data_IF_001949002164
#
_entry.id   IF_001949002164
#
_cell.length_a   1.000
_cell.length_b   1.000
_cell.length_c   1.000
_cell.angle_alpha   90.00
_cell.angle_beta   90.00
_cell.angle_gamma   90.00
#
_symmetry.space_group_name_H-M   'P 1'
#
loop_
_entity.id
_entity.type
_entity.pdbx_description
1 polymer ?
#
# COMPACT_ATOMS: atom_id res chain seq x y z
N UNK A 1 0.69 -28.49 2.66
CA UNK A 1 1.17 -27.63 1.51
C UNK A 1 1.68 -26.75 1.85
N UNK A 2 2.34 -25.97 1.21
CA UNK A 2 2.89 -24.45 2.23
C UNK A 2 2.37 -22.96 1.67
N UNK A 3 2.41 -22.24 2.28
CA UNK A 3 1.67 -20.76 2.53
C UNK A 3 1.78 -20.24 1.07
N UNK A 4 2.89 -20.53 -0.12
CA UNK A 4 3.09 -20.17 -0.51
C UNK A 4 2.38 -20.67 -1.73
N UNK A 5 2.37 -21.88 -1.98
CA UNK A 5 1.18 -22.97 -2.88
C UNK A 5 0.23 -22.45 -3.02
N UNK A 6 -0.30 -22.08 -1.69
CA UNK A 6 -2.09 -21.58 -1.46
C UNK A 6 -2.01 -20.28 -2.17
N UNK A 7 -0.85 -19.10 -1.85
CA UNK A 7 -1.22 -17.74 -2.43
C UNK A 7 -0.94 -17.65 -3.71
N UNK A 8 0.03 -18.63 -4.45
CA UNK A 8 -0.35 -18.72 -6.01
C UNK A 8 -1.42 -19.10 -6.85
N UNK A 9 -2.02 -20.70 -6.02
CA UNK A 9 -2.94 -20.72 -6.26
C UNK A 9 -4.15 -20.23 -6.36
N UNK A 10 -4.44 -19.03 -5.15
CA UNK A 10 -5.21 -17.53 -5.05
C UNK A 10 -5.25 -16.74 -5.83
N UNK A 11 -3.74 -16.08 -6.57
CA UNK A 11 -3.42 -14.88 -6.82
C UNK A 11 -2.76 -15.09 -8.45
N UNK A 12 -2.55 -15.94 -8.81
CA UNK A 12 -1.71 -16.14 -10.12
C UNK A 12 -2.32 -15.79 -11.01
N UNK A 13 -3.56 -16.32 -11.24
CA UNK A 13 -4.69 -15.82 -12.07
C UNK A 13 -5.62 -14.89 -12.09
N UNK A 14 -5.38 -13.69 -11.37
CA UNK A 14 -6.22 -12.99 -10.88
C UNK A 14 -6.46 -11.69 -11.55
N UNK A 15 -6.99 -11.85 -12.37
CA UNK A 15 -6.96 -10.63 -13.32
C UNK A 15 -8.13 -9.33 -12.75
N UNK A 16 -7.68 -7.80 -12.93
CA UNK A 16 -8.48 -6.71 -12.88
C UNK A 16 -8.94 -6.19 -14.11
N UNK A 17 -9.41 -5.44 -14.00
CA UNK A 17 -10.29 -4.70 -15.23
C UNK A 17 -8.72 -4.10 -15.65
N UNK A 18 -9.35 -4.39 -17.88
CA UNK A 18 -8.35 -3.91 -18.54
C UNK A 18 -7.02 -5.75 -19.09
N UNK A 19 -7.25 -6.53 -18.24
CA UNK A 19 -6.66 -7.73 -18.11
C UNK A 19 -5.06 -7.64 -17.20
N UNK A 20 -5.42 -6.75 -16.46
CA UNK A 20 -4.32 -6.14 -15.25
C UNK A 20 -3.90 -7.28 -14.68
N UNK A 21 -2.56 -7.87 -14.47
CA UNK A 21 -2.25 -8.76 -13.47
C UNK A 21 -2.40 -8.33 -12.37
N UNK A 22 -3.10 -8.74 -10.89
CA UNK A 22 -2.96 -8.53 -10.10
C UNK A 22 -2.11 -8.50 -9.51
N UNK A 23 -1.38 -9.93 -9.36
CA UNK A 23 -0.13 -10.54 -8.01
C UNK A 23 0.64 -9.99 -9.13
N UNK A 24 1.02 -10.31 -10.38
CA UNK A 24 1.92 -9.12 -11.12
C UNK A 24 2.67 -8.07 -10.55
N UNK A 25 1.43 -7.14 -10.41
CA UNK A 25 1.33 -5.66 -9.97
C UNK A 25 1.94 -4.87 -8.71
N UNK A 26 1.32 -6.72 -7.87
CA UNK A 26 1.78 -6.32 -6.18
C UNK A 26 2.66 -6.55 -6.05
N UNK A 27 3.82 -8.24 -6.88
CA UNK A 27 5.17 -8.23 -6.62
C UNK A 27 5.71 -7.11 -7.10
N UNK A 28 5.79 -6.22 -8.22
CA UNK A 28 6.27 -5.49 -8.60
C UNK A 28 6.52 -4.00 -8.00
N UNK A 29 5.38 -3.64 -7.43
CA UNK A 29 5.33 -2.79 -6.55
C UNK A 29 5.81 -2.55 -5.18
N UNK A 30 5.96 -4.19 -4.48
CA UNK A 30 6.70 -4.62 -3.10
C UNK A 30 8.13 -4.74 -3.58
N UNK A 31 8.28 -4.65 -4.68
CA UNK A 31 9.88 -4.75 -4.91
C UNK A 31 10.45 -3.33 -5.42
N UNK A 32 10.02 -2.49 -5.51
CA UNK A 32 9.93 -1.21 -6.09
C UNK A 32 9.96 -0.48 -4.71
N UNK A 33 9.19 -0.86 -3.72
CA UNK A 33 9.04 -0.01 -2.58
C UNK A 33 10.01 -0.54 -1.27
N UNK A 34 10.02 -1.68 -1.88
CA UNK A 34 11.07 -2.73 -0.85
C UNK A 34 12.17 -3.23 -1.71
N UNK A 35 13.12 -2.33 -2.20
CA UNK A 35 14.15 -2.78 -2.98
C UNK A 35 15.39 -3.66 -2.21
N UNK A 36 15.66 -3.57 -1.40
CA UNK A 36 16.71 -4.48 -0.08
C UNK A 36 16.10 -5.91 0.32
N UNK A 37 14.58 -5.82 0.17
CA UNK A 37 13.81 -7.01 0.96
C UNK A 37 13.64 -8.18 -0.35
N UNK A 38 13.61 -9.28 0.38
CA UNK A 38 13.37 -10.12 -0.27
C UNK A 38 11.49 -11.02 0.03
N UNK A 39 11.03 -10.83 -0.70
CA UNK A 39 9.48 -11.74 -0.52
C UNK A 39 9.71 -13.01 -0.40
N UNK A 40 8.79 -12.69 1.04
CA UNK A 40 8.97 -14.19 1.71
C UNK A 40 7.07 -14.58 1.75
N UNK A 41 6.93 -15.36 0.55
CA UNK A 41 5.26 -15.75 0.29
C UNK A 41 4.75 -16.81 1.69
N UNK A 42 6.32 -17.53 1.89
CA UNK A 42 5.47 -18.20 3.38
C UNK A 42 5.40 -17.35 4.87
N UNK A 43 5.29 -16.27 4.79
CA UNK A 43 4.78 -15.31 5.68
C UNK A 43 3.73 -15.22 5.91
N UNK A 44 2.45 -15.19 6.99
CA UNK A 44 1.17 -14.90 6.69
C UNK A 44 1.13 -13.20 6.77
N UNK A 45 1.76 -12.88 7.45
CA UNK A 45 1.68 -11.28 6.71
C UNK A 45 1.50 -10.76 6.05
N UNK A 46 2.12 -11.20 4.91
CA UNK A 46 2.67 -11.12 3.58
C UNK A 46 1.03 -11.85 2.65
N UNK A 47 0.99 -12.80 3.05
CA UNK A 47 -0.38 -13.06 2.66
C UNK A 47 -1.86 -12.61 2.67
N UNK A 48 -1.88 -12.24 4.14
CA UNK A 48 -2.79 -11.07 4.28
C UNK A 48 -2.71 -9.65 3.79
N UNK A 49 -1.42 -9.06 3.43
CA UNK A 49 -0.83 -7.68 3.04
C UNK A 49 -1.72 -8.11 1.35
N UNK A 50 -1.36 -9.16 0.55
CA UNK A 50 -1.99 -9.35 -0.67
C UNK A 50 -3.17 -9.82 -0.65
N UNK A 51 -4.02 -9.91 0.09
CA UNK A 51 -5.08 -9.85 0.36
C UNK A 51 -5.86 -8.66 0.72
N UNK A 52 -5.67 -8.03 1.12
CA UNK A 52 -5.96 -6.67 1.45
C UNK A 52 -5.59 -5.55 0.81
N UNK A 53 -4.29 -5.81 0.02
CA UNK A 53 -4.09 -4.89 -1.19
C UNK A 53 -5.24 -5.22 -2.44
N UNK A 54 -5.95 -6.51 -2.84
CA UNK A 54 -6.43 -7.19 -3.89
C UNK A 54 -7.94 -6.12 -3.87
N UNK A 55 -8.60 -5.92 -2.92
CA UNK A 55 -9.78 -5.75 -2.24
C UNK A 55 -9.56 -4.30 -2.19
N UNK A 56 -8.22 -3.41 -2.11
CA UNK A 56 -7.99 -1.97 -1.88
C UNK A 56 -8.18 -1.80 -3.84
N UNK A 57 -7.48 -2.75 -4.47
CA UNK A 57 -7.82 -2.21 -5.96
C UNK A 57 -9.02 -2.65 -6.58
N UNK A 58 -10.05 -3.08 -6.01
CA UNK A 58 -11.01 -3.59 -6.48
C UNK A 58 -12.01 -2.27 -6.10
N UNK A 59 -11.57 -1.59 -4.47
CA UNK A 59 -12.71 -0.23 -4.14
C UNK A 59 -12.18 0.44 -5.30
N UNK A 60 -11.01 1.00 -5.39
CA UNK A 60 -10.90 1.81 -6.22
C UNK A 60 -11.19 1.83 -7.72
N UNK A 61 -11.20 0.68 -8.37
CA UNK A 61 -12.24 0.04 -9.73
C UNK A 61 -13.46 0.87 -9.98
N UNK A 62 -13.86 0.30 -8.50
CA UNK A 62 -15.38 0.87 -8.20
C UNK A 62 -15.74 2.21 -8.08
N UNK A 63 -14.94 2.72 -7.14
CA UNK A 63 -14.76 4.66 -7.41
C UNK A 63 -14.52 5.51 -8.40
N UNK A 64 -13.60 4.21 -9.63
CA UNK A 64 -13.17 5.36 -10.79
C UNK A 64 -14.09 6.18 -11.17
N UNK A 65 -14.82 6.21 -11.25
CA UNK A 65 -15.88 7.38 -11.60
C UNK A 65 -16.42 8.21 -11.08
N UNK A 66 -15.93 8.14 -9.98
CA UNK A 66 -16.27 9.26 -8.45
C UNK A 66 -15.66 10.47 -8.27
N UNK A 67 -15.88 11.73 -8.50
CA UNK A 67 -15.42 12.81 -8.86
C UNK A 67 -14.49 13.18 -7.35
N UNK A 68 -13.46 13.43 -7.30
CA UNK A 68 -12.76 13.57 -6.53
C UNK A 68 -11.47 13.45 -6.52
N UNK A 69 -10.39 13.27 -5.20
CA UNK A 69 -9.37 13.33 -5.45
C UNK A 69 -8.84 12.22 -4.32
N UNK A 70 -7.83 11.81 -4.17
CA UNK A 70 -7.11 10.66 -3.25
C UNK A 70 -6.25 11.16 -2.37
N UNK A 71 -7.03 10.55 -1.19
CA UNK A 71 -5.84 11.23 0.03
C UNK A 71 -5.33 9.53 1.27
N UNK A 72 -3.86 9.24 1.10
CA UNK A 72 -3.62 7.99 2.57
C UNK A 72 -3.32 9.35 3.64
N UNK A 73 -3.44 8.76 4.68
CA UNK A 73 -3.35 9.20 5.84
C UNK A 73 -2.70 7.93 6.47
N UNK A 74 -1.04 8.21 6.48
CA UNK A 74 -0.27 7.31 7.17
C UNK A 74 0.15 6.46 6.10
N UNK A 75 0.95 7.31 5.28
CA UNK A 75 1.83 6.47 3.82
C UNK A 75 2.84 5.93 4.24
N UNK A 76 3.44 5.64 5.19
CA UNK A 76 4.57 4.77 5.71
C UNK A 76 5.70 4.81 4.37
N UNK A 77 6.10 3.66 4.13
CA UNK A 77 6.77 3.82 2.36
C UNK A 77 5.94 3.71 1.54
N UNK A 78 4.83 4.18 1.41
CA UNK A 78 4.03 4.83 -0.06
C UNK A 78 3.40 3.36 -0.52
N UNK A 79 3.51 2.23 0.04
CA UNK A 79 2.78 0.92 -0.67
C UNK A 79 1.34 1.22 -1.56
N UNK A 80 0.49 1.35 -0.60
CA UNK A 80 -0.57 1.47 -0.84
C UNK A 80 -1.24 2.58 -2.05
N UNK A 81 -0.47 3.86 -1.89
CA UNK A 81 -0.42 4.63 -3.00
C UNK A 81 0.09 4.26 -4.60
N UNK A 82 1.23 3.85 -4.02
CA UNK A 82 2.24 3.32 -5.52
C UNK A 82 1.49 2.44 -6.32
N UNK A 83 0.79 1.47 -5.32
CA UNK A 83 -0.51 0.58 -5.72
C UNK A 83 -1.30 0.68 -6.54
N UNK A 84 -1.93 1.61 -6.42
CA UNK A 84 -3.07 2.32 -6.49
C UNK A 84 -2.69 3.29 -8.03
N UNK A 85 -1.56 3.91 -7.55
CA UNK A 85 -1.15 4.91 -9.08
C UNK A 85 -0.64 3.95 -10.28
N UNK A 86 -0.21 2.66 -9.95
CA UNK A 86 0.35 1.77 -10.82
C UNK A 86 -1.02 1.44 -11.61
N UNK A 87 -1.65 0.98 -10.87
CA UNK A 87 -3.30 0.71 -11.29
C UNK A 87 -3.55 2.06 -12.18
N UNK A 88 -3.57 2.79 -11.39
CA UNK A 88 -4.38 3.96 -12.69
C UNK A 88 -3.61 4.67 -13.79
N UNK A 89 -2.32 4.25 -13.92
CA UNK A 89 -1.79 4.47 -15.03
C UNK A 89 -1.93 3.47 -15.92
N UNK A 90 -2.54 2.24 -16.15
CA UNK A 90 -3.13 1.12 -17.10
C UNK A 90 -4.24 1.38 -16.76
N UNK A 91 -5.15 1.47 -16.16
CA UNK A 91 -7.04 1.62 -16.36
C UNK A 91 -7.08 3.34 -17.25
N UNK A 92 -6.40 4.36 -16.85
CA UNK A 92 -6.88 5.57 -16.96
C UNK A 92 -5.70 6.33 -17.91
N UNK A 93 -5.87 6.08 -18.99
CA UNK A 93 -4.51 7.17 -20.13
C UNK A 93 -5.07 8.63 -20.35
N UNK A 94 -6.60 8.95 -19.90
CA UNK A 94 -6.50 10.49 -19.98
C UNK A 94 -7.12 11.27 -18.72
N UNK A 95 -7.17 10.28 -17.75
CA UNK A 95 -7.97 10.86 -16.47
C UNK A 95 -5.95 10.69 -15.76
N UNK A 96 -6.14 12.20 -14.72
CA UNK A 96 -4.96 12.41 -13.50
C UNK A 96 -5.50 12.43 -12.06
N UNK A 97 -5.95 11.45 -11.49
CA UNK A 97 -5.86 12.05 -10.15
C UNK A 97 -4.91 12.99 -9.63
N UNK A 98 -5.71 13.99 -8.58
CA UNK A 98 -4.52 13.97 -7.72
C UNK A 98 -4.66 13.34 -6.56
N UNK A 99 -3.54 12.86 -6.23
CA UNK A 99 -3.13 12.28 -4.29
C UNK A 99 -2.04 13.03 -3.79
N UNK A 100 -3.26 13.27 -2.62
CA UNK A 100 -2.57 13.60 -1.10
C UNK A 100 -1.97 12.36 -0.40
N UNK A 101 -0.86 12.85 -0.19
CA UNK A 101 0.02 11.30 0.27
C UNK A 101 0.63 11.78 2.12
N UNK A 102 -0.32 12.08 2.90
CA UNK A 102 0.16 12.85 4.24
C UNK A 102 0.53 11.84 5.64
N UNK A 103 1.53 12.40 5.78
CA UNK A 103 2.13 11.47 6.89
C UNK A 103 3.40 12.37 7.33
N UNK A 104 3.66 11.89 8.72
CA UNK A 104 4.13 12.73 9.71
C UNK A 104 5.72 12.81 9.07
N UNK A 105 6.28 11.29 8.84
CA UNK A 105 7.44 10.38 8.27
C UNK A 105 8.61 10.76 9.70
N UNK A 106 8.14 10.85 10.73
CA UNK A 106 8.52 10.49 12.14
C UNK A 106 8.20 9.60 12.65
N UNK A 107 7.29 9.08 12.23
CA UNK A 107 6.81 7.94 12.77
C UNK A 107 5.53 8.29 13.41
N UNK A 108 4.87 7.39 14.67
CA UNK A 108 4.22 7.81 15.74
C UNK A 108 4.59 8.47 16.63
N UNK A 109 3.70 9.23 17.19
CA UNK A 109 4.06 10.15 17.99
C UNK A 109 3.72 9.75 19.12
N UNK A 110 4.24 10.69 20.36
CA UNK A 110 4.19 9.57 21.94
C UNK A 110 2.59 9.69 22.38
N UNK A 111 2.93 8.53 23.13
CA UNK A 111 1.50 8.36 24.03
C UNK A 111 0.90 9.31 24.81
N UNK A 112 -0.11 10.11 24.53
CA UNK A 112 -0.55 10.65 25.52
C UNK A 112 -1.42 9.64 26.55
N UNK A 113 -1.97 10.36 28.17
CA UNK A 113 -2.33 9.43 28.97
C UNK A 113 -3.72 9.10 28.72
N UNK A 114 -4.60 10.08 27.84
CA UNK A 114 -5.36 9.55 27.10
C UNK A 114 -5.59 8.48 26.09
N UNK A 115 -4.27 8.08 25.70
CA UNK A 115 -3.86 6.90 24.56
C UNK A 115 -4.01 5.65 25.40
N UNK A 116 -3.86 5.46 26.32
CA UNK A 116 -3.62 4.38 27.04
C UNK A 116 -4.74 3.84 27.03
N UNK A 117 -4.65 2.32 26.33
CA UNK A 117 -5.07 0.93 26.17
C UNK A 117 -5.99 0.71 27.52
N UNK A 118 -7.02 0.61 27.72
CA UNK A 118 -7.63 -0.13 29.12
C UNK A 118 -7.51 -1.94 29.46
N UNK A 119 -6.87 -2.07 28.00
CA UNK A 119 -6.43 -3.43 28.43
C UNK A 119 -4.82 -3.57 28.07
N UNK A 120 -4.20 -3.95 29.57
CA UNK A 120 -3.13 -3.62 29.51
C UNK A 120 -1.81 -4.64 28.81
N UNK A 121 -2.73 -5.72 27.66
CA UNK A 121 -1.89 -6.59 27.44
C UNK A 121 -1.41 -6.13 25.74
N UNK A 122 -2.11 -5.11 25.56
CA UNK A 122 -2.21 -4.66 24.47
C UNK A 122 -0.72 -4.07 24.36
N UNK A 123 0.26 -4.50 23.24
CA UNK A 123 1.34 -3.89 22.58
C UNK A 123 1.34 -2.86 21.96
N UNK A 124 2.14 -1.94 23.27
CA UNK A 124 2.13 -0.13 22.21
C UNK A 124 3.06 0.05 21.73
N UNK A 125 3.62 0.06 20.59
CA UNK A 125 4.33 1.11 19.77
C UNK A 125 4.69 2.21 20.54
N UNK A 126 6.28 2.78 20.51
CA UNK A 126 7.00 3.76 20.65
C UNK A 126 7.13 5.10 20.07
N UNK A 127 7.45 6.02 20.39
CA UNK A 127 7.24 7.23 19.70
C UNK A 127 8.80 6.75 18.48
N UNK A 128 8.08 7.03 17.10
CA UNK A 128 9.45 6.89 16.26
C UNK A 128 9.19 5.35 15.91
N UNK A 129 8.19 4.59 16.15
CA UNK A 129 8.41 3.29 15.39
C UNK A 129 7.49 3.69 14.22
N UNK A 130 7.53 2.62 13.09
CA UNK A 130 6.91 3.21 11.87
C UNK A 130 7.88 4.05 11.04
N UNK A 131 8.71 4.69 11.14
CA UNK A 131 9.24 5.90 10.79
C UNK A 131 9.30 5.46 9.38
N UNK A 132 9.09 6.64 8.62
CA UNK A 132 9.77 6.26 6.61
C UNK A 132 10.16 7.52 6.71
N UNK A 133 11.71 7.53 5.89
CA UNK A 133 12.17 8.59 5.07
C UNK A 133 10.92 9.34 4.25
N UNK A 134 11.07 10.59 4.33
CA UNK A 134 10.34 11.21 3.22
C UNK A 134 11.18 11.04 1.66
N UNK A 135 12.49 11.98 2.06
CA UNK A 135 12.85 11.80 0.69
C UNK A 135 13.16 10.36 -0.33
N UNK A 136 12.85 9.24 0.55
CA UNK A 136 12.75 8.14 -0.16
C UNK A 136 11.76 8.03 -0.75
N UNK A 137 10.03 8.59 -0.12
CA UNK A 137 8.73 8.54 -0.52
C UNK A 137 8.56 9.45 -1.72
N UNK A 138 9.49 10.32 -1.57
CA UNK A 138 9.60 12.02 -2.47
C UNK A 138 10.04 11.17 -3.96
N UNK A 139 11.02 10.32 -3.68
CA UNK A 139 11.97 10.12 -5.42
C UNK A 139 11.20 9.05 -5.72
N UNK A 140 10.05 7.95 -4.85
CA UNK A 140 9.28 6.65 -5.41
C UNK A 140 8.37 7.42 -5.71
N UNK A 141 7.55 8.33 -5.81
CA UNK A 141 6.49 9.18 -6.56
C UNK A 141 6.83 10.40 -7.51
N UNK A 142 8.01 10.53 -7.78
CA UNK A 142 8.62 11.34 -8.69
C UNK A 142 8.26 11.09 -10.24
N UNK A 143 7.94 9.76 -10.43
CA UNK A 143 7.20 9.46 -12.11
C UNK A 143 5.67 9.63 -12.21
N UNK A 144 5.17 9.88 -11.18
CA UNK A 144 3.48 10.01 -11.22
C UNK A 144 3.75 11.72 -11.11
N UNK A 145 2.28 11.64 -11.97
CA UNK A 145 2.04 13.19 -12.14
C UNK A 145 1.23 13.65 -10.77
N UNK A 146 0.50 14.81 -10.29
CA UNK A 146 -0.29 15.23 -9.31
C UNK A 146 -0.20 14.58 -7.65
N UNK A 147 0.64 13.84 -7.20
CA UNK A 147 1.32 13.27 -6.70
C UNK A 147 1.50 14.43 -5.59
N UNK A 148 1.11 14.74 -4.61
CA UNK A 148 1.53 15.64 -3.55
C UNK A 148 1.41 15.59 -2.04
#
# INVERSE_FOLDING_TARGET
>A
MSLEKHIKIIFENIKLENNIDFFKLWKDTFKIVNPSKSLDLNNMNTAIRINKSLYLCKYFIFAKDLKGDFLECGVLKGFSSYLLRSLEDQLFKDTIYNYFLVDSFEGLSDFLDEDKPLNPDIIQNKKGDLKANIEDVEILFKQFKNVN
#
